data_IF_520996372023
#
_entry.id   IF_520996372023
#
_cell.length_a   1.000
_cell.length_b   1.000
_cell.length_c   1.000
_cell.angle_alpha   90.00
_cell.angle_beta   90.00
_cell.angle_gamma   90.00
#
_symmetry.space_group_name_H-M   'P 1'
#
loop_
_entity.id
_entity.type
_entity.pdbx_description
1 polymer ?
#
# COMPACT_ATOMS: atom_id res chain seq x y z
N UNK A 1 -15.08 37.19 77.80
CA UNK A 1 -13.86 37.82 76.17
C UNK A 1 -14.50 37.27 75.16
N UNK A 2 -14.48 38.88 74.63
CA UNK A 2 -14.79 38.32 72.76
C UNK A 2 -13.35 38.29 72.29
N UNK A 3 -13.58 37.97 70.63
CA UNK A 3 -13.87 38.63 69.82
C UNK A 3 -14.81 37.91 68.55
N UNK A 4 -15.65 38.63 68.10
CA UNK A 4 -16.59 39.31 67.36
C UNK A 4 -15.17 39.63 65.89
N UNK A 5 -15.55 39.03 64.93
CA UNK A 5 -15.11 39.46 63.75
C UNK A 5 -15.80 39.05 62.23
N UNK A 6 -17.24 39.93 61.70
CA UNK A 6 -17.65 40.41 60.90
C UNK A 6 -17.76 39.82 59.82
N UNK A 7 -18.79 39.88 59.39
CA UNK A 7 -19.77 39.02 57.99
C UNK A 7 -18.79 39.28 56.86
N UNK A 8 -18.88 38.71 55.46
CA UNK A 8 -19.33 39.23 54.75
C UNK A 8 -21.06 38.19 53.91
N UNK A 9 -21.43 38.55 53.07
CA UNK A 9 -22.86 38.24 52.73
C UNK A 9 -22.12 38.61 51.24
N UNK A 10 -22.34 37.35 50.23
CA UNK A 10 -22.52 37.32 48.82
C UNK A 10 -23.57 36.74 48.30
N UNK A 11 -24.25 36.78 48.24
CA UNK A 11 -25.49 36.38 47.18
C UNK A 11 -25.08 37.23 45.87
N UNK A 12 -25.32 35.86 44.72
CA UNK A 12 -24.84 36.48 43.46
C UNK A 12 -25.64 35.32 42.71
N UNK A 13 -26.73 35.21 41.65
CA UNK A 13 -27.46 34.42 41.16
C UNK A 13 -27.24 34.84 39.69
N UNK A 14 -27.35 33.59 38.61
CA UNK A 14 -27.63 33.55 37.22
C UNK A 14 -25.96 34.09 36.25
N UNK A 15 -25.64 33.46 35.88
CA UNK A 15 -25.79 33.48 33.97
C UNK A 15 -25.96 32.13 33.54
N UNK A 16 -26.89 32.10 32.72
CA UNK A 16 -27.10 30.90 31.71
C UNK A 16 -25.86 30.98 30.53
N UNK A 17 -25.10 29.90 29.99
CA UNK A 17 -25.41 29.52 28.62
C UNK A 17 -25.82 28.25 28.06
N UNK A 18 -27.16 28.26 28.13
CA UNK A 18 -27.41 27.35 26.74
C UNK A 18 -26.59 27.71 26.09
N UNK A 19 -26.17 26.30 25.37
CA UNK A 19 -25.41 25.98 24.13
C UNK A 19 -24.64 24.40 23.94
N UNK A 20 -25.90 23.67 23.73
CA UNK A 20 -25.23 22.35 23.68
C UNK A 20 -24.87 22.33 21.93
N UNK A 21 -23.61 22.76 22.00
CA UNK A 21 -22.79 22.85 20.76
C UNK A 21 -22.77 20.91 20.86
N UNK A 22 -23.18 20.67 19.68
CA UNK A 22 -22.82 19.09 19.28
C UNK A 22 -21.97 19.31 19.04
N UNK A 23 -20.57 18.90 19.21
CA UNK A 23 -19.31 18.80 19.41
C UNK A 23 -19.25 17.76 18.05
N UNK A 24 -19.19 18.38 17.00
CA UNK A 24 -18.96 17.48 15.32
C UNK A 24 -17.39 17.23 15.91
N UNK A 25 -17.61 16.06 15.75
CA UNK A 25 -16.29 14.90 16.34
C UNK A 25 -15.65 15.41 15.01
N UNK A 26 -14.45 16.28 15.16
CA UNK A 26 -13.30 16.85 14.38
C UNK A 26 -12.97 15.43 13.00
N UNK A 27 -13.55 14.92 12.27
CA UNK A 27 -13.19 14.34 11.31
C UNK A 27 -11.55 14.17 10.98
N UNK A 28 -10.47 13.41 12.07
CA UNK A 28 -9.42 13.30 11.97
C UNK A 28 -8.97 12.72 10.59
N UNK A 29 -8.57 13.55 9.74
CA UNK A 29 -8.21 12.89 8.67
C UNK A 29 -7.56 12.11 9.23
N UNK A 30 -7.26 10.65 8.46
CA UNK A 30 -6.39 9.67 8.32
C UNK A 30 -5.56 9.50 8.07
N UNK A 31 -4.33 10.05 8.08
CA UNK A 31 -2.99 9.51 7.28
C UNK A 31 -3.15 9.06 6.50
N UNK A 32 -2.77 8.87 4.90
CA UNK A 32 -2.89 8.05 4.19
C UNK A 32 -1.78 6.78 4.67
N UNK A 33 -2.69 5.67 4.21
CA UNK A 33 -1.58 4.26 4.57
C UNK A 33 -0.60 4.32 4.17
N UNK A 34 0.55 4.23 4.68
CA UNK A 34 1.84 4.09 4.49
C UNK A 34 1.90 2.63 2.97
N UNK A 35 2.78 2.94 2.18
CA UNK A 35 2.93 1.46 0.67
C UNK A 35 4.31 1.62 0.81
N UNK A 36 4.38 0.08 0.50
CA UNK A 36 5.52 -0.40 -0.16
C UNK A 36 5.72 -1.29 -1.22
N UNK A 37 6.53 -1.43 -2.09
CA UNK A 37 7.17 -2.10 -2.71
C UNK A 37 8.34 -3.55 -2.19
N UNK A 38 7.88 -4.88 -2.45
CA UNK A 38 8.59 -5.62 -2.08
C UNK A 38 8.44 -6.90 -3.10
N UNK A 39 9.75 -8.06 -3.21
CA UNK A 39 10.08 -8.86 -4.30
C UNK A 39 9.46 -10.27 -3.41
N UNK A 40 9.56 -9.99 -1.74
CA UNK A 40 8.67 -11.22 -1.19
C UNK A 40 8.82 -10.90 -0.23
N UNK A 41 8.01 -12.08 0.43
CA UNK A 41 8.19 -11.71 1.98
C UNK A 41 9.07 -11.63 3.24
N UNK A 42 10.11 -11.81 2.83
CA UNK A 42 11.55 -11.71 3.47
C UNK A 42 11.59 -10.12 3.31
N UNK A 43 11.28 -9.64 3.00
CA UNK A 43 11.83 -8.33 1.94
C UNK A 43 10.29 -7.39 2.40
N UNK A 44 9.80 -7.76 2.86
CA UNK A 44 8.52 -7.24 3.20
C UNK A 44 9.03 -7.12 5.55
N UNK A 45 9.48 -8.26 5.68
CA UNK A 45 9.81 -8.54 7.01
C UNK A 45 11.25 -7.49 7.23
N UNK A 46 11.59 -7.49 6.45
CA UNK A 46 13.34 -7.25 6.51
C UNK A 46 12.68 -5.57 6.71
N UNK A 47 11.77 -5.16 6.03
CA UNK A 47 11.19 -3.49 6.29
C UNK A 47 10.85 -2.66 7.68
N UNK A 48 10.30 -3.65 8.12
CA UNK A 48 10.06 -3.92 9.88
C UNK A 48 8.96 -2.74 9.94
N UNK A 49 7.73 -3.08 9.03
CA UNK A 49 6.71 -1.81 9.34
C UNK A 49 5.51 -2.69 9.24
N UNK A 50 5.21 -3.79 9.03
CA UNK A 50 4.03 -4.81 9.99
C UNK A 50 4.20 -5.86 10.52
N UNK A 51 3.90 -6.68 11.16
CA UNK A 51 4.06 -7.84 11.61
C UNK A 51 4.71 -9.27 10.39
N UNK A 52 5.41 -10.05 10.64
CA UNK A 52 5.58 -11.14 9.65
C UNK A 52 4.78 -11.82 9.13
N UNK A 53 3.40 -12.26 10.16
CA UNK A 53 2.52 -12.80 9.64
C UNK A 53 1.38 -11.74 8.76
N UNK A 54 1.54 -10.15 9.02
CA UNK A 54 1.25 -9.47 8.12
C UNK A 54 1.73 -9.40 6.58
N UNK A 55 3.03 -9.58 6.37
CA UNK A 55 4.16 -9.69 5.24
C UNK A 55 3.34 -10.96 4.44
N UNK A 56 3.51 -12.42 5.51
CA UNK A 56 3.24 -13.26 4.64
C UNK A 56 1.92 -14.03 4.17
N UNK A 57 0.64 -12.86 4.70
CA UNK A 57 -0.95 -12.67 4.48
C UNK A 57 -0.95 -12.06 2.89
N UNK A 58 -0.03 -10.87 3.21
CA UNK A 58 -0.12 -9.99 2.00
C UNK A 58 0.33 -10.33 0.52
N UNK A 59 1.38 -11.38 0.80
CA UNK A 59 2.12 -12.15 -0.15
C UNK A 59 1.49 -12.57 -0.70
N UNK A 60 1.02 -13.73 0.01
CA UNK A 60 -0.05 -15.08 -0.79
C UNK A 60 -1.27 -14.69 -1.28
N UNK A 61 -1.65 -13.51 -0.67
CA UNK A 61 -3.27 -12.86 -1.26
C UNK A 61 -2.94 -12.15 -2.93
N UNK A 62 -1.68 -11.73 -2.78
CA UNK A 62 -1.20 -10.97 -3.86
C UNK A 62 -0.52 -12.30 -5.12
N UNK A 63 -0.27 -13.64 -4.82
CA UNK A 63 0.07 -14.08 -5.64
C UNK A 63 -1.41 -14.98 -5.67
N UNK A 64 -1.94 -15.48 -4.64
CA UNK A 64 -3.85 -15.74 -5.38
C UNK A 64 -4.36 -14.80 -6.04
N UNK A 65 -4.41 -13.47 -5.89
CA UNK A 65 -4.53 -12.90 -7.17
C UNK A 65 -4.28 -12.54 -8.58
N UNK A 66 -2.46 -13.16 -8.41
CA UNK A 66 -1.66 -13.07 -9.55
C UNK A 66 -2.55 -14.65 -10.33
N UNK A 67 -2.47 -15.37 -9.95
CA UNK A 67 -3.33 -16.52 -10.28
C UNK A 67 -4.68 -16.75 -10.85
N UNK A 68 -5.38 -15.89 -10.06
CA UNK A 68 -6.78 -16.28 -10.30
C UNK A 68 -7.05 -14.92 -11.21
N UNK A 69 -6.46 -13.55 -11.27
CA UNK A 69 -7.11 -12.61 -12.43
C UNK A 69 -5.95 -12.43 -13.57
N UNK A 70 -4.76 -12.77 -13.72
CA UNK A 70 -3.79 -12.17 -14.54
C UNK A 70 -4.45 -12.86 -15.71
N UNK A 71 -4.42 -12.06 -16.69
CA UNK A 71 -4.94 -12.49 -18.33
C UNK A 71 -3.68 -13.81 -18.66
N UNK A 72 -4.36 -14.74 -19.19
CA UNK A 72 -4.22 -16.34 -19.61
C UNK A 72 -4.12 -16.16 -21.54
N UNK A 73 -2.81 -15.94 -21.61
CA UNK A 73 -2.46 -16.52 -23.26
C UNK A 73 -2.03 -17.84 -23.77
N UNK A 74 -2.55 -17.72 -25.18
CA UNK A 74 -2.85 -19.28 -25.36
C UNK A 74 -0.99 -19.76 -26.25
N UNK A 75 -0.74 -18.74 -26.07
CA UNK A 75 0.85 -19.04 -26.85
C UNK A 75 1.92 -17.11 -26.20
N UNK A 76 3.24 -17.71 -26.51
CA UNK A 76 4.27 -16.58 -25.52
C UNK A 76 3.55 -15.74 -26.45
N UNK A 77 4.09 -15.96 -28.10
CA UNK A 77 3.77 -14.93 -29.14
C UNK A 77 2.56 -14.11 -29.17
N UNK A 78 1.24 -14.55 -28.25
CA UNK A 78 0.23 -14.24 -27.67
C UNK A 78 0.65 -13.30 -26.38
N UNK A 79 0.90 -13.57 -25.49
CA UNK A 79 1.50 -12.85 -24.47
C UNK A 79 2.62 -11.64 -24.62
N UNK A 80 3.75 -11.79 -25.42
CA UNK A 80 4.55 -10.90 -25.93
C UNK A 80 4.16 -9.74 -26.47
N UNK A 81 2.71 -9.80 -27.21
CA UNK A 81 2.35 -8.90 -27.91
C UNK A 81 1.81 -7.67 -27.14
N UNK A 82 1.05 -8.37 -26.37
CA UNK A 82 0.34 -7.57 -25.45
C UNK A 82 0.91 -6.88 -24.25
N UNK A 83 2.00 -7.99 -23.68
CA UNK A 83 3.00 -7.60 -21.96
C UNK A 83 4.61 -7.07 -22.47
N UNK A 84 5.11 -7.14 -23.78
CA UNK A 84 6.15 -6.92 -24.08
C UNK A 84 6.89 -8.05 -24.26
N UNK A 85 8.39 -7.92 -25.20
CA UNK A 85 9.22 -9.07 -25.20
C UNK A 85 9.63 -9.51 -23.40
N UNK A 86 10.22 -10.57 -22.84
CA UNK A 86 10.82 -10.94 -21.92
C UNK A 86 10.13 -10.72 -20.43
N UNK A 87 8.47 -10.47 -20.68
CA UNK A 87 7.47 -10.50 -19.93
C UNK A 87 6.57 -11.10 -18.98
N UNK A 88 6.72 -12.29 -19.92
CA UNK A 88 5.41 -13.52 -20.07
C UNK A 88 6.35 -14.77 -19.42
N UNK A 89 5.76 -15.25 -18.55
CA UNK A 89 6.12 -16.79 -18.03
C UNK A 89 5.22 -17.58 -18.43
N UNK A 90 5.48 -19.19 -18.44
CA UNK A 90 4.50 -20.17 -18.81
C UNK A 90 3.64 -20.81 -17.24
N UNK A 91 2.70 -20.51 -17.51
CA UNK A 91 1.74 -21.66 -16.13
C UNK A 91 1.85 -23.15 -16.00
N UNK A 92 1.61 -23.82 -15.19
CA UNK A 92 1.76 -25.08 -15.38
C UNK A 92 0.64 -25.64 -15.85
N UNK A 93 -0.70 -24.73 -16.28
CA UNK A 93 -0.90 -25.44 -17.44
C UNK A 93 -0.98 -25.27 -19.32
N UNK A 94 -0.09 -24.58 -19.03
CA UNK A 94 1.22 -24.74 -20.17
C UNK A 94 0.79 -22.73 -20.50
N UNK A 95 -0.44 -22.51 -20.38
CA UNK A 95 -0.58 -21.32 -21.10
C UNK A 95 0.20 -20.20 -20.58
N UNK A 96 0.47 -18.78 -20.76
CA UNK A 96 1.50 -17.67 -20.87
C UNK A 96 0.50 -16.46 -20.01
N UNK A 97 1.41 -15.53 -19.06
CA UNK A 97 0.78 -14.48 -18.16
C UNK A 97 1.51 -13.95 -17.98
N UNK A 98 1.80 -12.21 -18.46
CA UNK A 98 2.58 -11.71 -17.33
C UNK A 98 2.94 -12.06 -16.06
N UNK A 99 4.70 -11.88 -15.95
CA UNK A 99 5.44 -12.15 -14.97
C UNK A 99 5.05 -11.74 -14.12
N UNK A 100 5.12 -12.26 -13.25
CA UNK A 100 4.82 -11.46 -11.66
C UNK A 100 6.23 -11.31 -11.01
N UNK A 101 6.86 -10.19 -10.37
CA UNK A 101 8.27 -9.33 -10.31
C UNK A 101 8.16 -8.85 -8.59
N UNK A 102 6.89 -7.98 -8.24
CA UNK A 102 6.90 -7.36 -6.95
C UNK A 102 5.37 -7.84 -6.15
N UNK A 103 5.16 -6.48 -5.25
CA UNK A 103 3.85 -6.74 -4.31
C UNK A 103 4.17 -5.29 -3.66
N UNK A 104 2.46 -4.75 -4.46
CA UNK A 104 2.20 -3.28 -3.53
C UNK A 104 1.83 -3.97 -1.91
N UNK A 105 2.24 -3.25 -1.39
CA UNK A 105 1.75 -3.72 0.32
C UNK A 105 1.28 -2.05 0.58
N UNK A 106 -0.12 -2.34 1.12
CA UNK A 106 -0.24 -1.52 1.75
C UNK A 106 -0.03 -1.49 3.35
N UNK A 107 0.58 -1.38 3.88
CA UNK A 107 0.92 -1.49 5.45
C UNK A 107 0.22 -1.17 6.50
N UNK A 108 -0.94 -1.62 6.10
CA UNK A 108 -1.98 -1.57 7.06
C UNK A 108 -2.50 -3.24 8.22
N UNK A 109 -3.16 -3.18 9.11
CA UNK A 109 -3.41 -4.49 9.55
C UNK A 109 -5.08 -4.28 9.98
N UNK A 110 -5.77 -5.56 8.67
CA UNK A 110 -4.87 -6.37 8.07
C UNK A 110 -4.72 -5.91 6.65
N UNK A 111 -3.04 -6.28 6.03
CA UNK A 111 -2.84 -5.47 5.01
C UNK A 111 -3.72 -5.57 3.72
N UNK A 112 -3.28 -5.03 2.78
CA UNK A 112 -3.57 -5.26 1.26
C UNK A 112 -2.44 -5.07 0.19
N UNK A 113 -3.11 -5.78 -0.56
CA UNK A 113 -1.38 -6.08 -1.46
C UNK A 113 -2.01 -6.46 -3.04
N UNK A 114 -1.04 -5.96 -3.62
CA UNK A 114 -1.39 -6.20 -5.22
C UNK A 114 -0.70 -6.97 -5.80
N UNK A 115 -0.26 -7.44 -6.76
CA UNK A 115 0.84 -8.33 -7.90
C UNK A 115 1.27 -7.32 -8.33
N UNK A 116 2.59 -7.03 -9.19
CA UNK A 116 3.01 -6.09 -10.06
C UNK A 116 4.14 -6.74 -10.62
N UNK A 117 3.75 -6.38 -12.22
CA UNK A 117 4.50 -6.65 -12.88
C UNK A 117 5.74 -5.61 -13.95
N UNK A 118 6.37 -6.21 -14.52
CA UNK A 118 7.21 -5.22 -15.65
C UNK A 118 6.21 -3.93 -16.11
N UNK A 119 7.30 -3.01 -15.64
CA UNK A 119 6.27 -1.49 -16.53
C UNK A 119 6.58 -2.11 -18.39
N UNK A 120 5.73 -1.66 -19.07
CA UNK A 120 5.84 -1.47 -20.34
C UNK A 120 6.34 -0.20 -20.96
N UNK A 121 5.71 0.98 -19.91
CA UNK A 121 6.86 2.04 -20.69
C UNK A 121 8.10 1.90 -20.63
N UNK A 122 9.12 2.58 -22.00
CA UNK A 122 10.72 2.37 -22.15
C UNK A 122 10.89 3.61 -21.25
N UNK A 123 12.41 2.69 -20.73
CA UNK A 123 12.92 3.73 -19.63
C UNK A 123 12.44 4.09 -18.30
N UNK A 124 11.51 2.83 -17.52
CA UNK A 124 10.69 3.38 -16.55
C UNK A 124 11.24 2.48 -15.79
N UNK A 125 11.52 3.18 -14.34
CA UNK A 125 12.18 2.44 -13.03
C UNK A 125 11.15 2.14 -12.12
N UNK A 126 10.44 1.40 -12.33
CA UNK A 126 9.34 0.94 -11.99
C UNK A 126 8.56 -0.89 -12.48
N UNK A 127 7.40 -0.55 -11.69
CA UNK A 127 6.48 -1.30 -11.94
C UNK A 127 5.09 -1.21 -12.53
N UNK A 128 3.85 -1.94 -13.12
CA UNK A 128 2.59 -1.59 -13.49
C UNK A 128 1.54 -2.93 -12.27
N UNK A 129 0.67 -2.02 -12.18
CA UNK A 129 -0.56 -2.80 -11.49
C UNK A 129 -1.42 -3.65 -12.39
N UNK A 130 -2.08 -4.89 -11.81
CA UNK A 130 -3.19 -5.08 -12.47
C UNK A 130 -4.06 -4.63 -13.48
N UNK A 131 -4.16 -3.43 -13.67
CA UNK A 131 -5.03 -1.83 -13.91
C UNK A 131 -4.37 -0.91 -14.95
N UNK A 132 -2.82 -1.95 -15.31
CA UNK A 132 -1.38 -1.17 -15.99
C UNK A 132 -1.12 -0.01 -15.30
N UNK A 133 -1.55 0.81 -14.36
CA UNK A 133 -1.15 1.54 -13.64
C UNK A 133 0.15 1.70 -13.57
N UNK A 134 0.80 2.59 -14.23
CA UNK A 134 2.77 2.76 -13.64
C UNK A 134 2.86 2.93 -12.29
N UNK A 135 3.50 2.52 -11.70
CA UNK A 135 4.00 2.48 -10.61
C UNK A 135 5.78 3.13 -10.21
N UNK A 136 5.82 4.35 -9.85
CA UNK A 136 7.13 4.70 -9.75
C UNK A 136 8.27 4.33 -8.68
N UNK A 137 9.03 3.46 -9.13
CA UNK A 137 9.31 2.71 -7.61
C UNK A 137 10.71 3.93 -7.49
N UNK A 138 10.59 5.58 -7.79
CA UNK A 138 11.57 6.71 -7.58
C UNK A 138 10.90 7.12 -6.68
N UNK A 139 9.49 7.28 -6.58
CA UNK A 139 8.25 7.86 -5.95
C UNK A 139 8.59 7.98 -4.14
N UNK A 140 8.75 9.18 -3.86
CA UNK A 140 9.49 9.63 -2.08
C UNK A 140 8.32 8.59 -1.36
N UNK A 141 7.00 8.77 -2.06
CA UNK A 141 5.91 8.58 -0.90
C UNK A 141 5.71 6.84 -0.45
N UNK A 142 7.05 5.90 -1.44
CA UNK A 142 6.53 4.98 -1.46
C UNK A 142 8.07 3.97 -0.74
N UNK A 143 7.80 3.29 0.47
CA UNK A 143 8.66 2.51 0.75
C UNK A 143 9.29 1.10 -0.02
N UNK A 144 10.22 1.35 -1.11
CA UNK A 144 10.70 0.49 -2.01
C UNK A 144 12.08 -0.37 -1.20
N UNK A 145 12.02 -1.24 -1.48
CA UNK A 145 13.48 -2.22 -0.91
C UNK A 145 14.24 -2.18 -1.95
N UNK A 146 15.34 -2.53 -1.26
CA UNK A 146 16.62 -2.69 -2.37
C UNK A 146 16.38 -3.42 -3.44
N UNK A 147 16.09 -4.80 -2.97
CA UNK A 147 15.72 -5.39 -3.96
C UNK A 147 14.75 -5.25 -5.54
N UNK A 148 13.53 -4.56 -4.25
CA UNK A 148 12.52 -4.18 -5.68
C UNK A 148 13.27 -2.92 -6.37
N UNK A 149 13.95 -1.73 -6.11
CA UNK A 149 14.68 -1.04 -6.51
C UNK A 149 15.39 -1.78 -7.99
N UNK A 150 16.34 -2.44 -7.18
CA UNK A 150 17.02 -3.64 -8.14
C UNK A 150 16.26 -4.16 -9.50
N UNK A 151 15.35 -4.51 -9.24
CA UNK A 151 14.22 -5.00 -10.60
C UNK A 151 13.71 -4.14 -11.21
N UNK A 152 13.33 -2.85 -10.42
CA UNK A 152 13.13 -1.60 -11.53
C UNK A 152 14.37 -1.45 -12.17
N UNK A 153 15.08 -1.25 -11.93
CA UNK A 153 15.87 -0.94 -13.12
C UNK A 153 16.21 -1.84 -14.15
N UNK A 154 16.21 -3.35 -13.53
CA UNK A 154 16.28 -4.11 -14.81
C UNK A 154 15.29 -3.56 -15.78
N UNK A 155 13.65 -3.67 -14.73
CA UNK A 155 12.87 -4.20 -15.84
C UNK A 155 13.18 -2.21 -17.54
N UNK A 156 13.52 -1.22 -16.78
CA UNK A 156 14.01 0.09 -17.48
C UNK A 156 15.29 -0.56 -18.57
N UNK A 157 15.66 -1.68 -18.65
CA UNK A 157 16.48 -2.11 -20.01
C UNK A 157 15.28 -3.23 -20.54
N UNK A 158 14.46 -3.56 -20.41
CA UNK A 158 13.49 -4.41 -21.36
C UNK A 158 13.60 -3.89 -22.68
N UNK A 159 13.32 -4.49 -23.41
CA UNK A 159 12.95 -4.14 -24.61
C UNK A 159 11.75 -3.16 -24.97
#
# INVERSE_FOLDING_TARGET
>A
MLPLRTMVIAAVASIALVGCGKAEEKKVVKAPAEKGIFVSTNDCIAAGKIPEEACIKAVDTAVLLHEKKAAAYKTMQQCTKVEGADRCDQTVDGQYRARLQAFLITLTVPPAAEPLYPAIAKKTIGFRSPTQKVIDAKDDTLIVSASAMSLAHDNAKLP
#
